data_IF_817811928505
#
_entry.id   IF_817811928505
#
_cell.length_a   1.000
_cell.length_b   1.000
_cell.length_c   1.000
_cell.angle_alpha   90.00
_cell.angle_beta   90.00
_cell.angle_gamma   90.00
#
_symmetry.space_group_name_H-M   'P 1'
#
loop_
_entity.id
_entity.type
_entity.pdbx_description
1 polymer ?
#
# COMPACT_ATOMS: atom_id res chain seq x y z
N UNK A 1 -4.13 -25.27 -71.40
CA UNK A 1 -4.58 -25.08 -72.61
C UNK A 1 -5.34 -23.38 -71.90
N UNK A 2 -4.19 -22.20 -72.71
CA UNK A 2 -4.56 -21.19 -73.32
C UNK A 2 -5.66 -20.77 -73.31
N UNK A 3 -5.89 -19.20 -72.80
CA UNK A 3 -5.69 -18.01 -73.90
C UNK A 3 -5.38 -16.83 -73.35
N UNK A 4 -4.57 -16.12 -73.37
CA UNK A 4 -4.46 -14.69 -73.24
C UNK A 4 -5.92 -13.67 -73.89
N UNK A 5 -6.35 -12.26 -73.26
CA UNK A 5 -5.73 -11.27 -73.98
C UNK A 5 -5.86 -10.12 -73.37
N UNK A 6 -4.88 -8.71 -73.64
CA UNK A 6 -4.76 -7.76 -73.55
C UNK A 6 -5.67 -6.91 -74.09
N UNK A 7 -6.10 -5.90 -73.61
CA UNK A 7 -6.74 -4.54 -74.19
C UNK A 7 -6.57 -3.41 -72.65
N UNK A 8 -5.08 -2.12 -72.92
CA UNK A 8 -5.28 -0.68 -72.55
C UNK A 8 -5.79 -0.03 -74.28
N UNK A 9 -5.59 1.04 -73.78
CA UNK A 9 -6.45 2.20 -73.12
C UNK A 9 -6.92 3.41 -73.59
N UNK A 10 -7.80 4.31 -73.10
CA UNK A 10 -8.04 5.06 -73.10
C UNK A 10 -8.09 6.20 -71.97
N UNK A 11 -7.18 7.30 -72.15
CA UNK A 11 -7.61 8.30 -71.53
C UNK A 11 -8.61 9.47 -71.55
N UNK A 12 -9.48 10.32 -70.65
CA UNK A 12 -9.76 11.52 -70.32
C UNK A 12 -10.00 12.14 -69.47
N UNK A 13 -9.32 13.14 -69.19
CA UNK A 13 -9.01 14.67 -68.29
C UNK A 13 -10.00 14.98 -68.01
N UNK A 14 -10.94 15.30 -67.35
CA UNK A 14 -12.25 16.28 -66.88
C UNK A 14 -11.43 16.54 -65.37
N UNK A 15 -11.15 17.78 -65.01
CA UNK A 15 -10.72 18.90 -63.76
C UNK A 15 -11.81 19.16 -63.57
N UNK A 16 -12.11 18.97 -61.96
CA UNK A 16 -12.82 19.87 -61.78
C UNK A 16 -13.77 19.86 -60.25
N UNK A 17 -13.00 20.59 -58.84
CA UNK A 17 -14.26 20.74 -57.78
C UNK A 17 -13.26 20.39 -56.61
N UNK A 18 -12.13 21.14 -56.12
CA UNK A 18 -12.14 21.00 -54.47
C UNK A 18 -12.76 21.31 -53.15
N UNK A 19 -13.30 20.17 -53.04
CA UNK A 19 -14.30 20.37 -51.49
C UNK A 19 -13.18 19.79 -50.59
N UNK A 20 -12.27 20.41 -49.60
CA UNK A 20 -11.36 19.69 -48.85
C UNK A 20 -12.63 20.10 -47.91
N UNK A 21 -12.80 18.04 -47.14
CA UNK A 21 -13.12 17.51 -46.41
C UNK A 21 -12.11 17.37 -44.99
N UNK A 22 -11.68 17.97 -43.74
CA UNK A 22 -11.00 17.78 -42.72
C UNK A 22 -11.35 16.73 -42.37
N UNK A 23 -10.24 15.84 -43.09
CA UNK A 23 -10.23 14.65 -42.26
C UNK A 23 -9.31 14.80 -40.82
N UNK A 24 -10.52 14.17 -39.93
CA UNK A 24 -10.11 14.36 -38.30
C UNK A 24 -8.91 13.33 -37.92
N UNK A 25 -7.93 13.70 -38.11
CA UNK A 25 -6.20 12.76 -37.63
C UNK A 25 -6.88 13.11 -36.14
N UNK A 26 -7.30 11.45 -36.34
CA UNK A 26 -7.24 10.92 -34.57
C UNK A 26 -5.80 10.47 -33.88
N UNK A 27 -5.17 11.45 -34.18
CA UNK A 27 -3.21 11.65 -33.38
C UNK A 27 -3.91 10.93 -31.95
N UNK A 28 -3.79 9.90 -32.02
CA UNK A 28 -2.75 9.26 -30.56
C UNK A 28 -2.21 10.39 -29.69
N UNK A 29 -2.32 10.85 -28.80
CA UNK A 29 -2.03 11.77 -27.86
C UNK A 29 -0.10 10.87 -27.76
N UNK A 30 0.63 11.95 -28.53
CA UNK A 30 2.01 11.42 -28.68
C UNK A 30 2.81 11.05 -26.91
N UNK A 31 3.38 10.25 -26.75
CA UNK A 31 3.97 9.74 -25.61
C UNK A 31 4.85 11.07 -25.28
N UNK A 32 4.20 12.12 -24.85
CA UNK A 32 5.21 13.04 -24.21
C UNK A 32 6.01 12.57 -22.90
N UNK A 33 7.51 12.37 -23.65
CA UNK A 33 8.97 11.89 -22.68
C UNK A 33 8.56 12.68 -21.14
N UNK A 34 8.43 11.68 -20.46
CA UNK A 34 8.83 12.44 -18.93
C UNK A 34 9.47 13.02 -18.78
N UNK A 35 10.12 14.85 -18.93
CA UNK A 35 11.43 14.99 -18.82
C UNK A 35 11.56 15.58 -16.92
N UNK A 36 10.50 15.06 -16.01
CA UNK A 36 11.16 15.32 -14.89
C UNK A 36 11.80 14.12 -14.06
N UNK A 37 12.97 14.44 -13.21
CA UNK A 37 14.04 13.52 -13.19
C UNK A 37 13.34 12.12 -12.00
N UNK A 38 13.90 10.94 -12.75
CA UNK A 38 12.97 9.84 -11.79
C UNK A 38 13.53 9.97 -10.43
N UNK A 39 12.48 9.30 -9.37
CA UNK A 39 12.71 9.50 -7.97
C UNK A 39 12.41 10.84 -7.34
N UNK A 40 11.37 11.57 -8.06
CA UNK A 40 10.54 12.88 -8.12
C UNK A 40 10.16 12.52 -7.89
N UNK A 41 8.45 13.28 -6.95
CA UNK A 41 7.50 13.49 -7.04
C UNK A 41 6.54 13.84 -7.99
N UNK A 42 6.93 14.64 -8.99
CA UNK A 42 7.03 15.24 -10.70
C UNK A 42 6.57 13.97 -11.57
N UNK A 43 7.98 13.05 -11.39
CA UNK A 43 8.25 12.09 -12.17
C UNK A 43 7.07 11.12 -12.27
N UNK A 44 6.97 10.63 -10.54
CA UNK A 44 5.79 9.45 -10.50
C UNK A 44 4.40 10.47 -11.31
N UNK A 45 3.61 11.67 -10.53
CA UNK A 45 2.71 12.66 -11.27
C UNK A 45 2.24 12.61 -12.63
N UNK A 46 3.48 12.35 -13.34
CA UNK A 46 3.18 12.69 -14.69
C UNK A 46 3.08 11.28 -15.50
N UNK A 47 3.96 9.74 -14.60
CA UNK A 47 3.51 8.60 -14.86
C UNK A 47 2.40 8.23 -14.75
N UNK A 48 2.07 8.65 -13.67
CA UNK A 48 0.47 7.98 -12.78
C UNK A 48 -0.77 8.81 -13.86
N UNK A 49 -0.75 10.25 -13.88
CA UNK A 49 -1.20 11.05 -14.56
C UNK A 49 -1.73 9.97 -16.20
N UNK A 50 -0.85 9.61 -17.11
CA UNK A 50 -1.11 8.88 -18.10
C UNK A 50 -1.27 7.53 -18.02
N UNK A 51 -1.89 6.86 -17.11
CA UNK A 51 -2.40 5.32 -16.44
C UNK A 51 -3.56 5.49 -15.88
N UNK A 52 -3.95 6.86 -15.20
CA UNK A 52 -5.59 7.01 -14.25
C UNK A 52 -5.58 8.29 -14.26
N UNK A 53 -7.13 8.73 -14.05
CA UNK A 53 -7.24 9.78 -13.46
C UNK A 53 -6.78 9.96 -12.18
N UNK A 54 -5.50 10.27 -11.62
CA UNK A 54 -5.55 10.40 -10.45
C UNK A 54 -5.59 11.87 -9.57
N UNK A 55 -5.63 11.88 -9.11
CA UNK A 55 -6.12 12.74 -7.52
C UNK A 55 -5.07 13.43 -6.61
N UNK A 56 -4.63 14.63 -6.70
CA UNK A 56 -3.59 15.13 -5.92
C UNK A 56 -4.27 16.50 -4.80
N UNK A 57 -3.77 15.71 -4.05
CA UNK A 57 -3.73 16.30 -2.45
C UNK A 57 -2.71 17.37 -2.23
N UNK A 58 -3.06 18.74 -1.44
CA UNK A 58 -1.97 19.40 -0.96
C UNK A 58 -1.84 20.26 0.31
N UNK A 59 -1.27 20.38 0.78
CA UNK A 59 -1.20 20.79 2.04
C UNK A 59 -1.14 22.32 1.85
N UNK A 60 -1.47 23.02 2.80
CA UNK A 60 -1.74 24.71 2.61
C UNK A 60 -0.44 25.24 2.05
N UNK A 61 0.86 24.60 2.26
CA UNK A 61 1.60 25.54 1.62
C UNK A 61 2.12 25.07 0.66
N UNK A 62 1.64 24.25 0.18
CA UNK A 62 1.90 23.35 -0.99
C UNK A 62 3.16 22.28 -1.59
N UNK A 63 4.20 22.27 -0.21
CA UNK A 63 4.88 21.75 -0.44
C UNK A 63 4.70 20.23 -0.23
N UNK A 64 3.55 19.90 0.96
CA UNK A 64 3.52 18.33 0.87
C UNK A 64 2.11 18.07 0.57
N UNK A 65 2.39 17.05 -0.29
CA UNK A 65 1.68 16.49 -1.41
C UNK A 65 1.55 14.89 -1.62
N UNK A 66 0.03 14.49 -1.99
CA UNK A 66 0.00 13.11 -2.04
C UNK A 66 -0.66 12.67 -3.80
N UNK A 67 -0.76 11.76 -4.28
CA UNK A 67 -1.00 11.09 -5.57
C UNK A 67 -2.56 9.96 -4.65
N UNK A 68 -3.09 9.69 -5.35
CA UNK A 68 -4.29 9.41 -4.80
C UNK A 68 -5.38 8.80 -5.96
N UNK A 69 -5.48 7.28 -6.59
CA UNK A 69 -5.74 6.71 -7.50
C UNK A 69 -7.20 5.98 -7.31
N UNK A 70 -8.12 6.33 -7.83
CA UNK A 70 -9.31 5.14 -7.49
C UNK A 70 -9.23 4.57 -8.71
N UNK A 71 -8.66 4.29 -9.60
CA UNK A 71 -8.83 3.36 -10.64
C UNK A 71 -7.65 2.20 -10.10
N UNK A 72 -6.92 2.18 -9.36
CA UNK A 72 -6.05 1.29 -8.60
C UNK A 72 -6.45 1.25 -7.34
N UNK A 73 -7.43 0.37 -6.63
CA UNK A 73 -7.73 0.18 -5.66
C UNK A 73 -8.07 1.33 -4.94
N UNK A 74 -7.88 2.60 -5.03
CA UNK A 74 -8.32 3.63 -4.35
C UNK A 74 -7.19 4.07 -3.07
N UNK A 75 -5.69 3.06 -3.67
CA UNK A 75 -4.35 3.68 -2.96
C UNK A 75 -4.27 5.04 -2.72
N UNK A 76 -3.06 5.55 -2.06
CA UNK A 76 -2.32 6.34 -2.25
C UNK A 76 -0.92 6.09 -2.56
N UNK A 77 -0.79 6.30 -3.71
CA UNK A 77 0.57 5.86 -4.89
C UNK A 77 1.83 6.70 -3.86
N UNK A 78 2.17 7.19 -3.85
CA UNK A 78 2.88 8.37 -3.37
C UNK A 78 3.02 9.54 -2.78
N UNK A 79 3.91 10.05 -1.99
CA UNK A 79 3.52 11.80 -1.37
C UNK A 79 5.00 12.28 -1.19
N UNK A 80 4.98 13.35 -0.96
CA UNK A 80 6.03 14.00 -1.29
C UNK A 80 6.27 15.24 0.16
N UNK A 81 7.32 15.72 0.58
CA UNK A 81 7.01 16.86 1.46
C UNK A 81 7.83 18.52 0.93
N UNK A 82 8.26 18.24 -0.21
CA UNK A 82 8.98 18.90 -0.82
C UNK A 82 8.73 19.41 -2.23
N UNK A 83 7.29 19.19 -2.60
CA UNK A 83 6.38 20.10 -3.77
C UNK A 83 7.05 18.83 -4.72
N UNK A 84 6.86 19.55 -6.43
CA UNK A 84 7.02 18.63 -7.59
C UNK A 84 8.66 18.14 -7.74
N UNK A 85 9.19 19.07 -7.28
CA UNK A 85 10.73 18.49 -7.21
C UNK A 85 11.38 17.83 -6.04
N UNK A 86 10.28 17.65 -4.99
CA UNK A 86 10.75 16.34 -3.89
C UNK A 86 10.68 15.06 -3.80
N UNK A 87 11.63 14.58 -2.86
CA UNK A 87 11.25 12.94 -3.21
C UNK A 87 10.34 12.43 -3.07
N UNK A 88 10.05 11.74 -4.02
CA UNK A 88 9.00 10.52 -3.91
C UNK A 88 9.05 9.53 -2.90
N UNK A 89 8.29 8.84 -1.70
CA UNK A 89 8.76 8.84 -0.77
C UNK A 89 8.05 7.18 -1.08
N UNK A 90 6.43 7.09 -2.03
CA UNK A 90 6.08 5.80 -1.75
C UNK A 90 6.59 4.79 -3.29
N UNK A 91 5.93 3.18 -2.90
CA UNK A 91 7.11 2.22 -4.31
C UNK A 91 6.35 2.43 -5.32
N UNK A 92 6.67 2.87 -6.67
CA UNK A 92 6.04 2.60 -7.63
C UNK A 92 6.45 1.35 -8.54
N UNK A 93 5.54 0.38 -8.92
CA UNK A 93 6.38 -0.45 -9.53
C UNK A 93 5.88 0.27 -11.11
N UNK A 94 6.91 0.91 -11.64
CA UNK A 94 6.27 1.17 -13.51
C UNK A 94 6.69 -0.14 -14.20
N UNK A 95 7.06 -1.05 -13.89
CA UNK A 95 7.42 -2.49 -15.11
C UNK A 95 5.67 -3.27 -14.93
N UNK A 96 4.87 -2.98 -13.67
CA UNK A 96 3.33 -3.86 -13.82
C UNK A 96 2.47 -3.17 -14.84
N UNK A 97 2.92 -1.87 -14.76
CA UNK A 97 2.08 -1.05 -15.57
C UNK A 97 2.37 -1.20 -17.23
N UNK A 98 3.32 -1.70 -17.70
CA UNK A 98 3.61 -2.43 -18.69
C UNK A 98 3.26 -3.64 -19.16
N UNK A 99 3.04 -4.43 -18.65
CA UNK A 99 2.48 -5.80 -19.02
C UNK A 99 1.13 -5.82 -19.38
N UNK A 100 1.17 -6.93 -20.37
CA UNK A 100 0.00 -6.95 -21.28
C UNK A 100 -0.82 -7.98 -20.78
N UNK A 101 -0.63 -8.97 -19.93
CA UNK A 101 -1.46 -9.53 -18.99
C UNK A 101 -1.27 -9.44 -17.30
N UNK A 102 -2.63 -8.96 -16.44
CA UNK A 102 -2.36 -8.97 -14.89
C UNK A 102 -1.99 -10.46 -14.51
N UNK A 103 -1.03 -9.89 -13.63
CA UNK A 103 -0.07 -11.33 -12.80
C UNK A 103 -1.78 -12.11 -12.09
N UNK A 104 -1.84 -13.34 -12.65
CA UNK A 104 -3.37 -14.21 -11.84
C UNK A 104 -3.12 -14.13 -10.40
N UNK A 105 -2.08 -13.70 -9.75
CA UNK A 105 -2.04 -14.21 -8.33
C UNK A 105 -2.21 -12.60 -7.45
N UNK A 106 -1.38 -11.75 -8.05
CA UNK A 106 -1.16 -10.15 -7.28
C UNK A 106 -0.85 -9.43 -8.17
N UNK A 107 -0.98 -7.62 -8.54
CA UNK A 107 -0.71 -7.02 -9.37
C UNK A 107 -0.10 -6.19 -8.30
N UNK A 108 1.11 -6.37 -8.66
CA UNK A 108 2.37 -5.11 -7.57
C UNK A 108 2.33 -3.63 -8.03
N UNK A 109 1.42 -3.02 -8.49
CA UNK A 109 1.85 -1.73 -8.81
C UNK A 109 2.02 -0.69 -7.96
N UNK A 110 2.67 -0.96 -6.90
CA UNK A 110 3.04 -0.51 -5.35
C UNK A 110 1.82 0.62 -4.90
N UNK A 111 2.40 1.45 -4.10
CA UNK A 111 1.20 2.01 -3.56
C UNK A 111 1.80 2.50 -1.97
N UNK A 112 1.99 3.81 -1.51
CA UNK A 112 2.54 3.95 -0.37
C UNK A 112 1.61 3.85 1.03
N UNK A 113 -0.07 3.78 0.73
CA UNK A 113 -0.99 3.34 1.17
C UNK A 113 -1.71 2.42 0.60
N UNK A 114 -1.82 1.46 0.66
CA UNK A 114 -3.21 0.14 0.14
C UNK A 114 -3.59 -0.39 1.13
N UNK A 115 -4.85 -1.00 0.88
CA UNK A 115 -5.85 -1.40 1.76
C UNK A 115 -6.11 -3.13 1.14
N UNK A 116 -6.12 -4.00 1.76
CA UNK A 116 -6.27 -5.24 1.49
C UNK A 116 -7.63 -5.69 2.64
N UNK A 117 -8.28 -6.70 2.56
CA UNK A 117 -8.93 -7.50 3.17
C UNK A 117 -8.58 -8.48 4.02
N UNK A 118 -8.65 -9.02 5.24
CA UNK A 118 -7.88 -10.25 5.90
C UNK A 118 -8.89 -10.86 6.12
N UNK A 119 -8.44 -12.31 6.81
CA UNK A 119 -7.54 -13.00 6.93
C UNK A 119 -6.88 -13.24 5.27
N UNK A 120 -5.12 -13.70 5.19
CA UNK A 120 -4.77 -14.12 3.64
C UNK A 120 -4.86 -15.44 3.78
N UNK A 121 -4.35 -15.90 4.93
CA UNK A 121 -4.58 -17.05 5.13
C UNK A 121 -5.29 -18.04 6.18
N UNK A 122 -5.08 -19.47 6.06
CA UNK A 122 -5.88 -20.33 7.65
C UNK A 122 -7.45 -20.23 7.27
N UNK A 123 -8.14 -20.76 7.60
CA UNK A 123 -9.51 -21.39 8.10
C UNK A 123 -10.24 -20.28 6.94
N UNK A 124 -10.60 -19.16 7.45
CA UNK A 124 -11.42 -17.93 6.87
C UNK A 124 -10.84 -17.09 6.19
N UNK A 125 -9.30 -17.67 5.15
CA UNK A 125 -8.91 -17.09 3.91
C UNK A 125 -9.72 -16.57 3.05
N UNK A 126 -9.33 -14.94 2.21
CA UNK A 126 -9.90 -14.39 1.45
C UNK A 126 -9.05 -14.94 -0.13
N UNK A 127 -7.93 -14.98 0.22
CA UNK A 127 -7.60 -15.36 -1.01
C UNK A 127 -6.70 -16.55 -1.16
N UNK A 128 -7.48 -17.69 -1.15
CA UNK A 128 -7.38 -19.27 -1.26
C UNK A 128 -9.03 -19.65 -1.25
N UNK A 129 -8.98 -20.10 -2.37
CA UNK A 129 -10.45 -20.92 -2.92
C UNK A 129 -10.91 -22.26 -1.80
N UNK A 130 -12.40 -22.28 -1.27
CA UNK A 130 -12.75 -23.83 -0.48
C UNK A 130 -11.47 -24.80 -1.01
N UNK A 131 -11.42 -25.38 -0.32
CA UNK A 131 -10.35 -27.01 -0.76
C UNK A 131 -9.11 -27.22 -1.32
N UNK A 132 -8.67 -26.21 -1.39
CA UNK A 132 -7.59 -25.45 -1.69
C UNK A 132 -6.49 -26.53 -1.01
N UNK A 133 -4.85 -26.51 -1.44
CA UNK A 133 -4.05 -25.97 -0.48
C UNK A 133 -3.49 -24.72 -0.48
N UNK A 134 -3.12 -24.21 0.94
CA UNK A 134 -2.75 -23.28 1.00
C UNK A 134 -1.10 -22.83 0.83
N UNK A 135 -0.81 -22.75 -0.72
CA UNK A 135 0.60 -23.08 -1.63
C UNK A 135 0.57 -21.92 -2.69
N UNK A 136 1.12 -20.98 -2.65
CA UNK A 136 1.59 -20.12 -4.24
C UNK A 136 0.55 -20.43 -5.12
N UNK A 137 0.59 -21.38 -5.71
CA UNK A 137 -0.31 -21.47 -7.11
C UNK A 137 -1.69 -21.72 -6.77
N UNK A 138 -2.15 -21.85 -5.43
CA UNK A 138 -3.68 -21.59 -4.98
C UNK A 138 -3.94 -19.94 -4.66
N UNK A 139 -3.07 -19.05 -4.32
CA UNK A 139 -2.91 -17.82 -3.90
C UNK A 139 -3.46 -16.86 -4.63
N UNK A 140 -4.43 -16.34 -4.74
CA UNK A 140 -4.83 -14.75 -5.40
C UNK A 140 -5.47 -13.93 -5.30
N UNK A 141 -4.84 -12.62 -5.27
CA UNK A 141 -5.64 -11.71 -4.22
C UNK A 141 -7.12 -11.11 -5.01
N UNK A 142 -7.74 -11.23 -3.90
CA UNK A 142 -9.03 -10.86 -4.26
C UNK A 142 -9.25 -8.98 -5.42
N UNK A 143 -10.01 -9.64 -6.46
CA UNK A 143 -9.68 -8.49 -8.05
C UNK A 143 -10.01 -7.35 -6.94
N UNK A 144 -11.20 -7.01 -6.07
CA UNK A 144 -11.97 -5.87 -5.14
C UNK A 144 -10.75 -4.84 -4.71
N UNK A 145 -9.32 -5.81 -4.01
CA UNK A 145 -8.47 -5.49 -3.55
C UNK A 145 -7.13 -5.54 -4.16
N UNK A 146 -7.22 -6.07 -5.46
CA UNK A 146 -5.71 -5.60 -5.85
C UNK A 146 -5.64 -4.79 -7.00
N UNK A 147 -6.80 -4.59 -7.77
CA UNK A 147 -7.02 -4.25 -9.50
C UNK A 147 -8.34 -2.86 -9.66
N UNK A 148 -9.22 -3.60 -9.18
CA UNK A 148 -10.36 -2.84 -9.45
C UNK A 148 -10.33 -1.52 -8.88
N UNK A 149 -11.12 -0.72 -10.00
CA UNK A 149 -11.21 0.21 -9.68
C UNK A 149 -12.30 1.08 -8.49
N UNK A 150 -12.40 2.05 -7.62
CA UNK A 150 -13.39 2.23 -6.78
C UNK A 150 -14.16 3.34 -7.73
N UNK A 151 -15.27 3.71 -7.06
CA UNK A 151 -16.23 4.77 -7.36
C UNK A 151 -15.77 5.81 -6.48
N UNK A 152 -15.24 7.35 -7.46
CA UNK A 152 -15.11 8.68 -6.73
C UNK A 152 -16.64 9.00 -6.04
N UNK A 153 -16.56 9.14 -5.12
CA UNK A 153 -17.80 9.51 -4.77
C UNK A 153 -17.63 11.25 -4.24
N UNK A 154 -16.26 11.61 -3.56
CA UNK A 154 -16.30 13.28 -3.43
C UNK A 154 -15.13 13.48 -3.88
N UNK A 155 -14.00 14.67 -4.10
CA UNK A 155 -13.53 15.24 -3.60
C UNK A 155 -12.74 16.84 -3.93
N UNK A 156 -11.84 17.33 -3.36
CA UNK A 156 -11.86 18.82 -3.02
C UNK A 156 -10.56 18.26 -2.59
N UNK A 157 -9.26 19.56 -2.76
CA UNK A 157 -7.67 19.59 -2.11
C UNK A 157 -7.42 18.88 -1.12
N UNK A 158 -7.70 18.86 -0.12
CA UNK A 158 -7.89 17.86 0.80
C UNK A 158 -7.90 16.66 1.35
N UNK A 159 -9.39 16.25 0.56
CA UNK A 159 -9.87 14.88 0.98
C UNK A 159 -10.17 14.10 -0.04
N UNK A 160 -9.93 13.24 -0.58
CA UNK A 160 -10.99 12.20 -1.74
C UNK A 160 -11.84 11.42 -0.24
N UNK A 161 -12.58 10.81 -1.08
CA UNK A 161 -14.12 9.81 -0.38
C UNK A 161 -14.13 9.11 -1.54
N UNK A 162 -13.91 7.49 -1.12
CA UNK A 162 -14.37 6.20 -2.36
C UNK A 162 -14.90 5.24 -1.80
N UNK A 163 -15.69 4.44 -2.66
CA UNK A 163 -16.46 3.59 -2.26
C UNK A 163 -16.38 2.50 -3.53
N UNK A 164 -16.90 1.18 -2.57
CA UNK A 164 -16.85 0.08 -3.63
C UNK A 164 -17.64 -1.08 -2.51
N UNK A 165 -18.67 -1.62 -3.37
CA UNK A 165 -19.49 -2.56 -3.10
C UNK A 165 -19.00 -3.98 -3.90
N UNK A 166 -18.40 -5.17 -2.90
CA UNK A 166 -17.78 -6.23 -3.31
C UNK A 166 -18.37 -7.41 -2.76
N UNK A 167 -18.44 -9.10 -3.67
CA UNK A 167 -18.72 -9.82 -2.69
C UNK A 167 -17.14 -10.77 -3.17
N UNK A 168 -16.95 -11.32 -1.81
CA UNK A 168 -16.07 -12.23 -1.59
C UNK A 168 -16.19 -13.34 -0.88
N UNK A 169 -15.79 -14.31 -1.45
CA UNK A 169 -15.94 -16.14 -0.43
C UNK A 169 -14.82 -16.20 0.52
N UNK A 170 -14.76 -16.59 1.64
CA UNK A 170 -13.86 -17.18 2.58
C UNK A 170 -13.80 -18.60 1.91
N UNK A 171 -12.50 -19.43 2.61
CA UNK A 171 -12.40 -20.62 2.52
C UNK A 171 -12.76 -21.26 2.80
N UNK A 172 -13.73 -20.98 3.77
CA UNK A 172 -14.73 -22.08 4.87
C UNK A 172 -15.85 -21.92 4.14
N UNK A 173 -15.99 -21.41 2.77
CA UNK A 173 -16.80 -21.05 1.93
C UNK A 173 -18.42 -19.97 1.92
N UNK A 174 -17.63 -19.24 3.03
CA UNK A 174 -18.98 -18.08 3.11
C UNK A 174 -18.75 -16.96 2.43
N UNK A 175 -19.98 -16.46 2.16
CA UNK A 175 -20.03 -15.25 0.76
C UNK A 175 -20.53 -14.36 1.90
N UNK A 176 -19.25 -12.73 1.73
CA UNK A 176 -19.40 -11.89 2.41
C UNK A 176 -19.48 -11.03 1.47
N UNK A 177 -20.69 -10.16 1.39
CA UNK A 177 -21.28 -9.36 0.65
C UNK A 177 -21.06 -8.08 1.39
N UNK A 178 -19.69 -7.21 1.17
CA UNK A 178 -19.18 -6.00 1.84
C UNK A 178 -19.32 -4.69 0.77
N UNK A 179 -19.71 -3.49 1.23
CA UNK A 179 -19.07 -2.42 1.31
C UNK A 179 -17.92 -1.93 2.54
N UNK A 180 -17.31 -0.98 1.11
CA UNK A 180 -15.93 -0.61 1.54
C UNK A 180 -16.54 0.79 1.33
N UNK A 181 -15.88 1.50 2.18
CA UNK A 181 -15.46 3.11 1.95
C UNK A 181 -14.25 3.33 2.62
N UNK A 182 -13.70 4.49 1.88
CA UNK A 182 -12.43 4.57 2.42
C UNK A 182 -12.34 6.75 1.62
N UNK A 183 -11.95 7.16 2.64
CA UNK A 183 -11.67 7.99 3.02
C UNK A 183 -9.91 8.46 3.60
N UNK A 184 -9.55 9.51 2.11
CA UNK A 184 -8.05 9.76 2.13
C UNK A 184 -7.89 11.69 2.56
N UNK A 185 -7.62 11.91 3.60
CA UNK A 185 -7.16 13.00 3.38
C UNK A 185 -5.84 13.44 3.86
N UNK A 186 -5.09 14.62 3.45
CA UNK A 186 -3.76 15.46 3.21
C UNK A 186 -3.88 16.13 5.04
N UNK A 187 -2.94 15.93 5.39
CA UNK A 187 -2.64 16.94 7.02
C UNK A 187 -1.93 18.70 6.43
N UNK A 188 -2.41 18.98 7.38
CA UNK A 188 -1.48 20.25 7.75
C UNK A 188 -0.24 20.09 8.59
N UNK A 189 1.04 20.72 8.57
CA UNK A 189 1.91 20.53 9.45
C UNK A 189 1.82 21.12 11.03
N UNK A 190 0.81 21.14 11.32
CA UNK A 190 -0.48 21.51 12.56
C UNK A 190 -0.56 20.48 12.94
N UNK A 191 -1.07 20.39 12.22
CA UNK A 191 -2.14 18.73 12.15
C UNK A 191 -0.81 17.52 12.78
N UNK A 192 -0.01 17.54 12.14
CA UNK A 192 1.39 16.64 11.94
C UNK A 192 1.73 16.58 13.54
N UNK A 193 2.46 17.89 13.88
CA UNK A 193 2.35 18.00 15.79
C UNK A 193 1.67 17.67 16.79
N UNK A 194 0.07 18.24 16.25
CA UNK A 194 -0.69 17.69 16.90
C UNK A 194 -1.09 16.19 17.34
N UNK A 195 -0.86 15.32 16.56
CA UNK A 195 -1.57 14.08 16.39
C UNK A 195 -0.13 13.64 16.84
N UNK A 196 1.03 13.50 16.75
CA UNK A 196 2.44 12.99 16.94
C UNK A 196 2.93 13.16 18.63
N UNK A 197 2.02 14.44 19.02
CA UNK A 197 2.98 15.52 20.30
C UNK A 197 4.52 15.41 20.04
N UNK A 198 4.49 16.46 18.89
CA UNK A 198 6.06 16.54 18.61
C UNK A 198 5.65 18.73 18.25
N UNK A 199 6.93 18.80 18.40
CA UNK A 199 7.41 20.18 17.62
C UNK A 199 8.29 19.99 16.44
N UNK A 200 8.01 20.39 15.55
CA UNK A 200 8.74 20.40 14.17
C UNK A 200 9.49 21.74 14.10
N UNK A 201 11.04 21.38 13.88
CA UNK A 201 12.44 22.45 13.60
C UNK A 201 12.19 23.21 12.59
N UNK A 202 12.30 24.40 12.09
CA UNK A 202 12.10 25.05 10.62
C UNK A 202 13.08 24.13 9.84
N UNK A 203 13.95 23.39 9.87
CA UNK A 203 14.41 22.79 8.80
C UNK A 203 13.78 21.18 8.46
N UNK A 204 13.09 20.76 9.68
CA UNK A 204 12.40 20.04 8.87
C UNK A 204 10.95 19.85 8.01
N UNK A 205 11.17 19.23 6.93
CA UNK A 205 10.19 19.01 5.66
C UNK A 205 9.58 17.75 6.18
N UNK A 206 8.25 18.17 6.11
CA UNK A 206 7.16 16.95 6.34
C UNK A 206 6.63 16.91 5.19
N UNK A 207 5.22 15.52 5.49
CA UNK A 207 4.24 15.30 4.72
C UNK A 207 3.59 14.27 5.68
N UNK A 208 2.17 14.31 5.70
CA UNK A 208 1.51 13.62 6.37
C UNK A 208 -0.24 13.38 6.00
N UNK A 209 -0.70 11.94 5.71
CA UNK A 209 -2.04 12.27 5.81
C UNK A 209 -2.69 11.04 6.31
N UNK A 210 -3.94 11.12 6.65
CA UNK A 210 -4.37 9.88 7.25
C UNK A 210 -5.47 9.38 6.44
N UNK A 211 -6.06 7.98 6.41
CA UNK A 211 -6.26 6.93 5.63
C UNK A 211 -7.71 6.26 6.76
N UNK A 212 -8.92 6.43 6.09
CA UNK A 212 -10.32 5.82 7.28
C UNK A 212 -10.91 5.23 6.24
N UNK A 213 -10.48 3.80 6.54
CA UNK A 213 -10.88 2.70 5.89
C UNK A 213 -12.28 2.23 6.54
N UNK A 214 -13.17 1.92 6.14
CA UNK A 214 -15.15 1.23 6.84
C UNK A 214 -15.12 0.16 5.41
N UNK A 215 -15.56 -0.95 6.65
CA UNK A 215 -16.32 -2.38 6.10
C UNK A 215 -17.44 -2.53 6.48
N UNK A 216 -18.60 -2.38 6.20
CA UNK A 216 -19.92 -3.16 6.63
C UNK A 216 -20.35 -4.21 6.09
N UNK A 217 -21.16 -4.91 6.63
CA UNK A 217 -21.91 -6.30 6.53
C UNK A 217 -23.25 -5.74 5.39
N UNK A 218 -23.11 -6.01 3.96
CA UNK A 218 -24.20 -5.92 3.67
C UNK A 218 -25.07 -7.00 3.00
N UNK A 219 -24.63 -8.10 3.88
CA UNK A 219 -25.14 -9.03 4.01
C UNK A 219 -26.38 -9.49 4.50
N UNK A 220 -26.90 -10.79 4.83
CA UNK A 220 -28.09 -10.92 5.59
C UNK A 220 -27.94 -11.44 6.33
N UNK A 221 -26.77 -12.60 7.00
CA UNK A 221 -26.85 -13.27 8.13
C UNK A 221 -25.06 -12.18 8.36
N UNK A 222 -24.83 -12.85 10.17
CA UNK A 222 -23.80 -11.70 10.95
C UNK A 222 -22.56 -12.84 10.29
N UNK A 223 -21.10 -11.86 10.44
CA UNK A 223 -20.00 -12.51 10.08
C UNK A 223 -19.97 -12.40 11.60
N UNK A 224 -19.38 -14.07 12.21
CA UNK A 224 -18.90 -14.59 13.23
C UNK A 224 -17.88 -15.81 13.31
N UNK A 225 -17.67 -16.23 14.92
CA UNK A 225 -16.56 -17.08 14.72
C UNK A 225 -16.78 -18.31 13.82
N UNK A 226 -18.02 -18.63 13.89
CA UNK A 226 -18.73 -19.98 12.21
C UNK A 226 -18.33 -19.81 11.87
N UNK A 227 -18.80 -18.60 10.57
CA UNK A 227 -19.10 -18.09 9.77
C UNK A 227 -17.18 -17.58 9.11
N UNK A 228 -16.86 -16.80 9.80
CA UNK A 228 -15.92 -16.01 9.83
C UNK A 228 -16.06 -14.68 9.44
N UNK A 229 -15.21 -13.90 9.53
CA UNK A 229 -15.13 -12.10 9.18
C UNK A 229 -14.08 -12.20 8.62
N UNK A 230 -14.21 -10.90 8.21
CA UNK A 230 -13.16 -10.07 7.26
C UNK A 230 -12.58 -9.07 8.08
N UNK A 231 -11.14 -8.59 8.26
CA UNK A 231 -10.23 -7.49 8.70
C UNK A 231 -9.89 -6.24 7.72
N UNK A 232 -9.49 -5.31 8.38
CA UNK A 232 -8.93 -4.21 7.54
C UNK A 232 -7.79 -4.24 7.71
N UNK A 233 -6.72 -4.36 6.30
CA UNK A 233 -5.27 -4.75 6.35
C UNK A 233 -4.64 -3.46 5.70
N UNK A 234 -4.09 -2.26 6.25
CA UNK A 234 -3.22 -1.83 5.28
C UNK A 234 -1.89 -1.68 5.46
N UNK A 235 -1.65 -1.82 3.89
CA UNK A 235 -0.17 -1.95 3.52
C UNK A 235 1.24 -1.04 2.73
N UNK A 236 1.47 -0.56 3.21
CA UNK A 236 2.34 0.72 2.87
C UNK A 236 3.67 0.46 2.48
N UNK A 237 3.32 0.43 1.07
CA UNK A 237 5.45 0.17 0.73
C UNK A 237 5.52 1.35 -0.21
N UNK A 238 6.98 0.86 0.59
CA UNK A 238 8.10 2.11 0.47
C UNK A 238 9.49 1.67 -0.29
N UNK A 239 10.13 2.84 -0.81
CA UNK A 239 11.18 2.44 -1.82
C UNK A 239 12.58 2.23 -0.58
N UNK A 240 13.22 0.68 -0.26
CA UNK A 240 14.10 0.90 0.10
C UNK A 240 15.43 1.32 0.24
N UNK A 241 16.74 1.60 0.94
CA UNK A 241 17.87 1.78 0.49
C UNK A 241 18.53 0.29 1.44
N UNK A 242 20.21 0.86 0.81
CA UNK A 242 20.79 -0.57 2.04
C UNK A 242 20.91 -0.23 3.38
N UNK A 243 20.61 0.84 3.73
CA UNK A 243 20.72 1.43 5.06
C UNK A 243 19.51 1.93 5.89
N UNK A 244 18.08 1.06 5.18
CA UNK A 244 16.88 1.37 5.48
C UNK A 244 16.64 0.29 6.99
N UNK A 245 16.06 0.44 8.04
CA UNK A 245 15.78 0.46 9.11
C UNK A 245 14.30 0.20 9.48
N UNK A 246 13.54 -0.64 9.70
CA UNK A 246 11.53 -0.57 10.31
C UNK A 246 12.44 -0.68 11.77
N UNK A 247 11.43 -0.05 12.54
CA UNK A 247 11.45 0.28 14.20
C UNK A 247 10.33 -0.05 14.53
N UNK A 248 9.61 -1.16 15.13
CA UNK A 248 8.52 -1.30 16.05
C UNK A 248 8.40 -1.09 17.56
N UNK A 249 8.23 -0.12 18.12
CA UNK A 249 8.58 -0.28 19.51
C UNK A 249 7.04 -1.12 20.17
N UNK A 250 7.90 -1.95 20.94
CA UNK A 250 6.80 -2.82 21.40
C UNK A 250 6.28 -2.84 23.53
N UNK A 251 5.34 -2.94 23.62
CA UNK A 251 5.12 -3.02 25.21
C UNK A 251 5.78 -4.90 25.90
N UNK A 252 6.95 -3.92 26.44
CA UNK A 252 7.51 -4.89 27.37
C UNK A 252 6.69 -5.57 29.04
N UNK A 253 5.78 -4.82 29.52
CA UNK A 253 5.80 -5.34 30.73
C UNK A 253 3.97 -7.02 30.11
N UNK A 254 4.33 -7.10 29.56
CA UNK A 254 3.07 -8.34 29.33
C UNK A 254 3.81 -9.67 28.70
N UNK A 255 3.19 -10.46 28.84
CA UNK A 255 3.76 -11.74 28.69
C UNK A 255 3.60 -12.88 27.39
N UNK A 256 3.85 -14.03 26.75
CA UNK A 256 3.67 -14.15 25.55
C UNK A 256 4.73 -13.65 24.28
N UNK A 257 5.21 -14.35 23.01
CA UNK A 257 5.38 -13.47 22.31
C UNK A 257 5.15 -12.33 21.82
N UNK A 258 6.78 -12.09 21.71
CA UNK A 258 7.30 -10.27 21.49
C UNK A 258 6.67 -9.98 19.97
N UNK A 259 7.34 -11.26 18.59
CA UNK A 259 6.85 -11.20 17.17
C UNK A 259 6.68 -12.41 17.22
N UNK A 260 5.72 -12.56 15.76
CA UNK A 260 6.35 -13.66 15.07
C UNK A 260 6.66 -13.29 13.81
N UNK A 261 8.10 -14.11 13.18
CA UNK A 261 9.11 -13.80 12.54
C UNK A 261 9.37 -15.01 11.73
N UNK A 262 8.18 -15.76 11.39
CA UNK A 262 8.56 -17.39 10.44
C UNK A 262 7.22 -17.43 9.79
N UNK A 263 6.46 -16.41 8.56
CA UNK A 263 5.62 -16.11 7.72
C UNK A 263 5.96 -17.01 6.30
N UNK A 264 7.23 -16.38 6.61
CA UNK A 264 8.06 -16.94 5.20
C UNK A 264 9.07 -17.64 5.35
N UNK A 265 9.50 -18.22 6.61
CA UNK A 265 10.32 -19.13 6.69
C UNK A 265 10.91 -18.06 7.73
N UNK A 266 11.86 -18.27 8.70
CA UNK A 266 12.34 -17.84 10.22
C UNK A 266 13.48 -16.45 9.73
N UNK A 267 13.41 -15.49 9.70
CA UNK A 267 13.89 -14.12 9.51
C UNK A 267 15.74 -14.64 10.31
N UNK A 268 16.59 -14.19 9.63
CA UNK A 268 17.75 -14.59 10.23
C UNK A 268 18.40 -13.66 11.44
N UNK A 269 18.89 -14.07 12.27
CA UNK A 269 19.24 -13.18 13.43
C UNK A 269 19.78 -11.84 13.40
N UNK A 270 20.65 -12.14 11.78
CA UNK A 270 21.40 -10.80 11.79
C UNK A 270 20.43 -10.03 10.95
N UNK A 271 19.13 -10.18 10.62
CA UNK A 271 18.53 -9.53 9.77
C UNK A 271 17.27 -8.69 10.72
N UNK A 272 17.09 -9.52 12.23
CA UNK A 272 16.08 -9.06 13.64
C UNK A 272 16.50 -8.54 14.37
N UNK A 273 16.48 -7.59 15.12
CA UNK A 273 16.95 -6.95 16.69
C UNK A 273 15.74 -6.70 17.67
N UNK A 274 15.40 -7.33 18.77
CA UNK A 274 14.58 -6.84 19.52
C UNK A 274 15.38 -6.07 21.40
N UNK A 275 15.30 -5.32 21.20
CA UNK A 275 16.31 -5.07 21.83
C UNK A 275 15.39 -3.54 22.89
N UNK A 276 15.29 -3.70 23.84
CA UNK A 276 14.79 -2.32 24.80
C UNK A 276 13.41 -2.03 24.51
N UNK A 277 12.80 -3.00 24.02
CA UNK A 277 10.92 -2.83 23.94
C UNK A 277 11.21 -2.37 22.85
N UNK A 278 12.46 -2.36 21.67
CA UNK A 278 12.06 -2.16 20.26
C UNK A 278 12.54 -3.20 19.46
N UNK A 279 11.79 -3.38 18.23
CA UNK A 279 11.77 -4.23 17.12
C UNK A 279 12.89 -3.62 15.85
N UNK A 280 14.06 -3.53 15.98
CA UNK A 280 14.79 -3.32 14.52
C UNK A 280 15.06 -4.48 13.26
N UNK A 281 14.39 -4.00 12.19
CA UNK A 281 14.04 -5.27 11.03
C UNK A 281 14.37 -4.61 9.86
N UNK A 282 15.83 -4.96 9.61
CA UNK A 282 16.63 -4.50 8.13
C UNK A 282 15.63 -4.90 7.19
N UNK A 283 15.41 -3.39 6.49
CA UNK A 283 14.79 -3.51 5.14
C UNK A 283 15.08 -2.70 4.38
N UNK A 284 16.13 -3.42 3.32
CA UNK A 284 17.04 -2.81 2.34
C UNK A 284 16.83 -3.59 0.66
N UNK A 285 15.21 -4.73 0.96
CA UNK A 285 14.88 -5.03 -0.45
C UNK A 285 16.05 -6.14 -0.50
N UNK A 286 16.52 -7.03 0.23
CA UNK A 286 17.75 -7.74 -0.37
C UNK A 286 17.05 -9.65 0.30
N UNK A 287 16.39 -9.53 1.25
CA UNK A 287 15.75 -10.70 1.45
C UNK A 287 14.26 -11.04 1.86
N UNK A 288 13.41 -11.68 1.80
CA UNK A 288 12.30 -11.81 2.10
C UNK A 288 12.06 -12.36 3.54
N UNK A 289 11.31 -11.62 3.99
CA UNK A 289 10.77 -11.77 5.41
C UNK A 289 9.64 -11.01 6.01
N UNK A 290 8.76 -12.03 6.67
CA UNK A 290 7.75 -11.28 7.52
C UNK A 290 7.57 -11.02 8.50
N UNK A 291 7.33 -10.44 9.63
CA UNK A 291 7.43 -10.62 11.39
C UNK A 291 5.96 -10.10 11.52
N UNK A 292 5.74 -10.77 12.44
CA UNK A 292 4.23 -9.64 13.11
C UNK A 292 4.01 -9.63 14.53
N UNK A 293 3.33 -8.43 15.66
CA UNK A 293 3.25 -7.94 16.51
C UNK A 293 1.85 -8.35 17.01
N UNK A 294 1.68 -9.16 17.97
CA UNK A 294 0.37 -9.49 18.44
C UNK A 294 -0.19 -8.10 19.42
N UNK A 295 -1.63 -8.31 19.41
CA UNK A 295 -2.33 -6.71 20.06
C UNK A 295 -1.77 -6.19 21.33
N UNK A 296 -1.55 -7.82 22.18
CA UNK A 296 -0.80 -7.13 23.38
C UNK A 296 0.62 -6.36 23.88
N UNK A 297 1.40 -6.18 22.41
CA UNK A 297 2.37 -6.16 22.39
C UNK A 297 2.37 -4.43 21.70
N UNK A 298 1.48 -4.43 21.25
CA UNK A 298 1.60 -3.09 20.21
C UNK A 298 1.21 -2.43 21.00
N UNK A 299 2.39 -0.98 20.06
CA UNK A 299 2.17 0.49 20.50
C UNK A 299 1.50 1.31 19.21
N UNK A 300 1.15 2.59 19.48
CA UNK A 300 0.54 3.27 18.67
C UNK A 300 0.93 4.14 17.22
N UNK A 301 3.05 3.48 16.92
CA UNK A 301 3.69 4.06 16.83
C UNK A 301 4.43 2.77 15.74
N UNK A 302 4.82 2.81 14.61
CA UNK A 302 5.60 2.25 13.94
C UNK A 302 6.50 2.57 12.79
N UNK A 303 7.57 2.52 12.31
CA UNK A 303 8.47 3.19 11.35
C UNK A 303 9.52 2.75 10.93
N UNK A 304 10.15 3.90 10.10
CA UNK A 304 11.89 3.44 10.15
C UNK A 304 12.39 4.31 9.35
N UNK A 305 13.56 4.12 9.60
CA UNK A 305 14.80 5.25 9.07
C UNK A 305 15.95 4.65 7.97
N UNK A 306 15.45 5.51 7.20
CA UNK A 306 16.73 5.49 5.96
C UNK A 306 17.73 5.98 6.14
N UNK A 307 18.87 5.46 6.42
CA UNK A 307 20.16 6.75 6.85
C UNK A 307 21.40 6.81 5.51
N UNK A 308 20.76 6.67 4.44
CA UNK A 308 21.03 6.84 3.23
C UNK A 308 20.63 7.75 2.47
N UNK A 309 19.16 8.25 2.72
CA UNK A 309 18.10 9.49 2.15
C UNK A 309 18.12 10.20 3.17
N UNK A 310 18.43 10.53 4.42
CA UNK A 310 17.95 10.82 5.90
C UNK A 310 16.27 11.14 5.91
N UNK A 311 15.90 9.98 5.88
CA UNK A 311 14.08 10.02 5.54
C UNK A 311 13.95 9.32 6.92
N UNK A 312 12.76 9.93 7.95
CA UNK A 312 12.00 9.42 9.31
C UNK A 312 10.54 9.09 8.61
N UNK A 313 9.99 7.69 8.47
CA UNK A 313 8.81 7.43 8.14
C UNK A 313 8.12 6.97 9.27
N UNK A 314 6.89 7.52 9.67
CA UNK A 314 6.37 6.63 10.59
C UNK A 314 4.93 7.03 10.35
N UNK A 315 4.64 5.49 11.11
CA UNK A 315 2.79 5.27 10.96
C UNK A 315 1.93 5.31 12.24
N UNK A 316 0.70 5.76 12.43
CA UNK A 316 0.16 5.68 13.52
C UNK A 316 -1.38 4.93 13.05
N UNK A 317 -2.34 3.93 13.74
CA UNK A 317 -3.29 3.66 13.30
C UNK A 317 -4.15 3.12 14.70
N UNK A 318 -4.99 2.93 14.46
CA UNK A 318 -6.23 2.60 15.90
C UNK A 318 -5.76 0.76 15.97
N UNK A 319 -5.76 0.48 16.89
CA UNK A 319 -5.73 -0.37 17.89
C UNK A 319 -6.62 -0.67 18.78
N UNK A 320 -7.03 -2.18 19.39
CA UNK A 320 -7.30 -2.36 20.46
C UNK A 320 -7.03 -4.06 21.08
N UNK A 321 -6.11 -3.76 22.19
CA UNK A 321 -5.17 -4.63 22.88
C UNK A 321 -6.17 -5.90 23.78
N UNK A 322 -7.74 -5.45 23.45
CA UNK A 322 -8.33 -6.78 23.58
C UNK A 322 -9.75 -7.00 22.65
N UNK A 323 -9.37 -6.86 21.59
CA UNK A 323 -9.57 -7.20 20.34
C UNK A 323 -9.17 -8.42 20.18
N UNK A 324 -10.05 -9.05 18.84
CA UNK A 324 -9.60 -10.50 18.47
C UNK A 324 -9.31 -9.77 17.26
N UNK A 325 -7.66 -10.41 16.69
CA UNK A 325 -7.20 -10.13 15.70
C UNK A 325 -7.09 -11.50 14.92
N UNK A 326 -7.11 -11.65 13.39
CA UNK A 326 -7.14 -12.76 12.50
C UNK A 326 -5.72 -13.19 11.98
N UNK A 327 -5.76 -14.78 12.80
CA UNK A 327 -4.28 -15.28 12.17
C UNK A 327 -4.21 -15.04 10.41
N UNK A 328 -3.24 -14.60 9.86
CA UNK A 328 -2.71 -14.14 8.71
C UNK A 328 -2.06 -15.63 8.11
N UNK A 329 -1.45 -16.37 8.94
CA UNK A 329 -0.33 -17.30 8.05
C UNK A 329 -1.34 -18.24 7.26
N UNK A 330 -0.32 -19.08 6.12
CA UNK A 330 -1.01 -19.80 5.17
C UNK A 330 -0.73 -21.27 6.25
N UNK A 331 -2.20 -21.34 7.01
CA UNK A 331 -2.04 -22.53 8.08
C UNK A 331 -2.93 -22.91 8.48
N UNK A 332 -4.21 -23.93 8.18
CA UNK A 332 -5.36 -23.91 8.29
C UNK A 332 -5.88 -24.68 9.85
N UNK A 333 -4.58 -24.96 9.97
CA UNK A 333 -4.08 -26.09 11.75
C UNK A 333 -4.19 -25.22 13.06
N UNK A 334 -3.93 -23.47 12.20
CA UNK A 334 -3.68 -22.59 13.86
C UNK A 334 -5.25 -22.61 13.87
N UNK A 335 -5.31 -21.83 15.05
CA UNK A 335 -6.04 -20.62 15.74
C UNK A 335 -6.26 -19.30 14.78
N UNK A 336 -7.62 -19.26 14.00
CA UNK A 336 -7.64 -18.48 13.42
C UNK A 336 -8.14 -16.70 14.17
N UNK A 337 -7.73 -17.21 15.20
CA UNK A 337 -8.33 -15.42 15.83
C UNK A 337 -7.02 -15.26 17.00
N UNK A 338 -6.05 -15.75 16.52
CA UNK A 338 -4.58 -15.47 17.26
C UNK A 338 -3.94 -14.79 16.26
N UNK A 339 -4.31 -13.64 15.91
CA UNK A 339 -3.44 -13.11 15.13
C UNK A 339 -2.73 -11.64 15.35
N UNK A 340 -1.78 -10.86 14.60
CA UNK A 340 -1.07 -9.81 14.50
C UNK A 340 -1.87 -8.84 14.44
N UNK A 341 -1.24 -7.69 14.88
CA UNK A 341 -2.11 -6.04 15.07
C UNK A 341 -1.11 -5.01 14.01
N UNK A 342 -0.06 -5.51 14.13
CA UNK A 342 1.17 -4.97 12.99
C UNK A 342 1.91 -5.58 12.62
N UNK A 343 2.03 -5.56 11.06
CA UNK A 343 3.02 -6.29 10.52
C UNK A 343 4.50 -5.23 9.93
N UNK A 344 5.74 -6.09 9.97
CA UNK A 344 5.79 -5.52 8.77
C UNK A 344 7.36 -6.57 7.98
N UNK A 345 7.25 -5.57 6.56
CA UNK A 345 7.55 -6.94 5.45
C UNK A 345 9.09 -5.85 4.82
N UNK A 346 9.82 -7.32 4.19
CA UNK A 346 11.07 -6.55 3.42
C UNK A 346 10.71 -7.30 2.01
N UNK A 347 10.92 -7.18 1.21
CA UNK A 347 11.07 -7.81 -0.18
C UNK A 347 12.34 -8.17 -0.29
N UNK A 348 12.76 -9.17 -1.48
CA UNK A 348 13.79 -9.58 -1.64
C UNK A 348 13.85 -10.64 -2.50
N UNK A 349 14.74 -11.26 -3.03
CA UNK A 349 14.99 -12.29 -4.33
C UNK A 349 14.56 -13.98 -3.78
N UNK A 350 13.17 -14.60 -4.58
CA UNK A 350 12.78 -15.99 -4.52
C UNK A 350 14.22 -17.07 -4.09
N UNK A 351 14.06 -18.09 -4.45
CA UNK A 351 15.30 -18.94 -4.56
C UNK A 351 15.65 -19.35 -6.48
N UNK A 352 14.49 -19.03 -7.24
CA UNK A 352 14.40 -18.61 -8.27
C UNK A 352 15.17 -17.45 -8.85
N UNK A 353 15.22 -16.81 -8.11
CA UNK A 353 16.11 -15.26 -8.19
C UNK A 353 14.59 -14.19 -8.47
N UNK A 354 13.86 -14.41 -8.75
CA UNK A 354 12.45 -13.40 -8.95
C UNK A 354 12.26 -12.70 -7.90
N UNK A 355 12.36 -11.42 -7.81
CA UNK A 355 11.92 -10.50 -7.17
C UNK A 355 10.67 -9.47 -7.91
N UNK A 356 9.39 -9.50 -6.88
CA UNK A 356 8.26 -8.12 -6.96
C UNK A 356 9.38 -7.12 -7.30
N UNK A 357 10.05 -6.47 -5.99
CA UNK A 357 10.13 -4.77 -5.74
C UNK A 357 12.25 -4.66 -6.58
N UNK A 358 12.28 -3.95 -5.75
CA UNK A 358 12.73 -4.02 -4.19
C UNK A 358 11.91 -3.24 -3.79
N UNK A 359 11.30 -3.32 -2.63
CA UNK A 359 10.47 -2.46 -1.29
C UNK A 359 10.39 -3.14 0.00
N UNK A 360 9.76 -1.78 0.94
CA UNK A 360 9.29 -2.87 1.85
C UNK A 360 8.24 -2.33 2.69
N UNK A 361 7.24 -2.72 3.59
CA UNK A 361 6.05 -2.76 3.96
C UNK A 361 6.25 -2.39 5.59
N UNK A 362 5.44 -1.58 5.98
CA UNK A 362 4.89 -1.31 7.78
C UNK A 362 3.36 -1.38 7.42
N UNK A 363 2.59 -2.29 8.28
CA UNK A 363 1.61 -2.86 8.02
C UNK A 363 0.58 -2.34 9.31
N UNK A 364 -0.52 -2.37 9.13
CA UNK A 364 -1.42 -2.43 10.56
C UNK A 364 -2.66 -3.16 10.38
N UNK A 365 -3.35 -3.73 10.99
CA UNK A 365 -4.84 -4.48 10.77
C UNK A 365 -5.65 -4.35 11.98
N UNK A 366 -6.94 -4.06 11.14
CA UNK A 366 -8.16 -4.11 12.58
C UNK A 366 -7.94 -5.04 12.92
N UNK A 367 -9.19 -5.57 14.53
CA UNK A 367 -9.78 -6.24 14.66
C UNK A 367 -10.15 -6.98 13.58
N UNK A 368 -11.05 -8.06 13.87
CA UNK A 368 -12.03 -9.01 13.38
C UNK A 368 -13.40 -8.46 13.10
N UNK A 369 -13.89 -7.97 11.84
CA UNK A 369 -15.31 -7.00 11.91
C UNK A 369 -16.40 -8.36 12.44
N UNK A 370 -16.39 -9.23 13.61
CA UNK A 370 -17.50 -9.37 13.59
C UNK A 370 -19.05 -8.54 13.37
N UNK A 371 -19.58 -8.58 12.42
CA UNK A 371 -20.70 -7.75 12.37
C UNK A 371 -22.02 -8.35 11.94
N UNK A 372 -23.25 -7.52 12.68
CA UNK A 372 -24.45 -7.90 12.24
C UNK A 372 -25.04 -7.23 10.85
N UNK A 373 -25.86 -7.64 10.30
CA UNK A 373 -26.11 -7.12 9.15
C UNK A 373 -26.32 -5.35 9.17
N UNK A 374 -25.66 -4.76 7.90
CA UNK A 374 -25.58 -3.25 7.81
C UNK A 374 -24.53 -2.42 9.49
N UNK A 375 -24.07 -3.50 10.19
CA UNK A 375 -23.44 -2.90 10.90
C UNK A 375 -21.60 -2.91 10.16
N UNK A 376 -20.87 -1.78 10.69
CA UNK A 376 -19.91 -1.74 10.01
C UNK A 376 -18.53 -1.41 11.43
N UNK A 377 -17.36 -1.59 10.44
CA UNK A 377 -16.60 -1.16 11.60
C UNK A 377 -15.08 -0.30 10.40
N UNK A 378 -14.64 0.50 11.46
CA UNK A 378 -13.64 1.06 10.94
C UNK A 378 -12.14 0.96 11.07
N UNK A 379 -11.26 1.24 10.45
CA UNK A 379 -9.60 1.59 10.92
C UNK A 379 -9.68 2.54 10.36
N UNK A 380 -8.92 3.25 11.14
CA UNK A 380 -7.64 4.20 10.98
C UNK A 380 -6.44 3.92 10.60
N UNK A 381 -5.66 4.87 10.14
CA UNK A 381 -3.96 4.96 9.27
C UNK A 381 -3.56 5.79 9.51
N UNK A 382 -2.09 6.30 9.40
CA UNK A 382 -1.75 7.58 8.51
C UNK A 382 -0.31 7.54 8.95
N UNK A 383 0.13 7.76 7.80
CA UNK A 383 1.65 7.80 7.08
C UNK A 383 2.38 9.53 7.12
N UNK A 384 3.51 9.43 7.63
CA UNK A 384 4.08 10.61 7.85
C UNK A 384 5.38 10.54 7.52
N UNK A 385 6.05 11.43 6.44
CA UNK A 385 7.69 10.99 6.58
C UNK A 385 8.11 12.82 6.92
N UNK A 386 9.35 12.38 7.04
CA UNK A 386 10.27 14.09 7.52
C UNK A 386 11.47 13.40 7.21
N UNK A 387 12.22 15.00 6.43
CA UNK A 387 13.45 15.12 5.93
C UNK A 387 13.90 16.40 6.94
N UNK A 388 15.35 16.35 6.99
CA UNK A 388 15.52 17.86 7.83
C UNK A 388 17.10 17.22 8.37
N UNK A 389 17.47 18.42 9.25
CA UNK A 389 18.45 17.57 10.08
C UNK A 389 18.56 16.54 10.91
N UNK A 390 19.70 15.58 10.88
CA UNK A 390 19.78 14.83 11.68
C UNK A 390 19.34 14.93 13.24
N UNK A 391 19.56 16.01 13.84
CA UNK A 391 18.87 16.42 15.47
C UNK A 391 17.62 16.38 15.43
N UNK A 392 16.74 17.38 14.16
CA UNK A 392 15.56 17.67 14.01
C UNK A 392 14.74 16.14 14.15
N UNK A 393 14.94 14.94 13.20
CA UNK A 393 14.30 13.95 12.78
C UNK A 393 14.73 13.42 14.62
N UNK A 394 16.13 13.02 15.05
CA UNK A 394 16.30 12.60 16.14
C UNK A 394 15.39 13.17 17.46
N UNK A 395 14.89 14.23 17.25
CA UNK A 395 13.49 14.47 18.61
C UNK A 395 12.51 14.00 18.15
N UNK A 396 11.97 13.64 16.61
CA UNK A 396 10.66 13.03 16.28
C UNK A 396 10.96 11.57 16.82
N UNK A 397 11.83 11.24 16.25
CA UNK A 397 12.08 9.64 16.58
C UNK A 397 12.00 8.73 18.14
N UNK A 398 13.08 9.72 19.10
CA UNK A 398 13.00 9.52 20.10
C UNK A 398 11.20 9.75 21.03
N UNK A 399 10.90 10.80 20.45
CA UNK A 399 9.37 11.02 20.81
C UNK A 399 8.13 9.98 20.68
N UNK A 400 8.53 10.19 19.37
CA UNK A 400 7.23 8.75 18.84
C UNK A 400 7.84 7.26 18.95
N UNK A 401 9.08 6.90 18.41
CA UNK A 401 9.44 5.34 18.30
C UNK A 401 10.32 5.39 19.68
N UNK A 402 10.44 5.67 20.58
CA UNK A 402 11.36 6.15 21.93
C UNK A 402 12.86 5.20 21.50
N UNK A 403 13.87 5.43 20.55
CA UNK A 403 14.89 5.48 20.27
C UNK A 403 15.39 6.34 19.54
N UNK A 404 16.83 6.61 19.62
CA UNK A 404 17.55 7.39 18.49
C UNK A 404 17.86 7.28 17.67
N UNK A 405 18.21 8.16 16.11
CA UNK A 405 18.98 7.57 14.91
C UNK A 405 19.92 7.32 15.19
N UNK A 406 20.94 7.64 16.47
CA UNK A 406 22.21 6.74 16.50
C UNK A 406 21.61 5.40 16.46
N UNK A 407 20.92 4.71 17.09
CA UNK A 407 20.44 3.09 17.83
C UNK A 407 19.94 2.64 16.80
N UNK A 408 18.92 3.07 16.09
CA UNK A 408 18.37 2.67 14.40
C UNK A 408 19.60 2.37 13.68
N UNK A 409 20.57 2.94 13.21
CA UNK A 409 22.05 3.22 12.52
C UNK A 409 22.73 1.68 12.74
N UNK A 410 22.50 1.73 14.21
CA UNK A 410 23.90 0.72 15.02
C UNK A 410 23.22 -0.51 15.10
N UNK A 411 22.03 -0.30 14.61
CA UNK A 411 21.15 -2.14 14.83
C UNK A 411 21.85 -2.85 14.01
N UNK A 412 22.66 -2.87 12.80
CA UNK A 412 23.62 -3.69 11.94
C UNK A 412 24.45 -3.39 11.64
#
# INVERSE_FOLDING_TARGET
>A
MNYYKFFLPVLSAMALGSCTMGGLNNTKPADTANTATKGTFAYDLNFLKAKDSVIVLKNNEGTGQIIVSPGYQAKVFTSTADGLNGKSFGWVNYKEFGLKEPDPHMNPFGGEDRVWLGPEGGKFSLFFKPGTQQVFDNWHTPSAVDKESWKLDSSNSKNVVMSKITKMENYAGTNLLIKLDRKVHILENADIEKMLGITMDTTVKAVGFSTSTSITNMGTTAWDRISGAPCIWNLDMFTPSPATVIVVPYEQKTTGTIATTDYFGQIPPDRVKMINGTIFYKADGKQRGKLGVPPNRVKNYAGSYDAANNVLTLITYDFDTKATYLNQEWKTDKDPFIGDAVNAYNDGPLANGTQMGPFYEIESVSPAAFLQPNEKLTHKHSVFHFTGSKDALNAIAMKTLGVSIKDIQSAF
#
